data_IF_760663136467
#
_entry.id   IF_760663136467
#
_cell.length_a   1.000
_cell.length_b   1.000
_cell.length_c   1.000
_cell.angle_alpha   90.00
_cell.angle_beta   90.00
_cell.angle_gamma   90.00
#
_symmetry.space_group_name_H-M   'P 1'
#
loop_
_entity.id
_entity.type
_entity.pdbx_description
1 polymer ?
#
# COMPACT_ATOMS: atom_id res chain seq x y z
N UNK A 1 51.78 7.47 13.00
CA UNK A 1 51.94 6.14 12.45
C UNK A 1 51.29 5.48 11.64
N UNK A 2 50.32 4.79 12.51
CA UNK A 2 49.41 4.09 12.27
C UNK A 2 48.19 4.82 11.15
N UNK A 3 47.70 5.65 11.36
CA UNK A 3 46.74 6.46 11.03
C UNK A 3 47.65 7.24 9.71
N UNK A 4 48.61 7.40 9.50
CA UNK A 4 49.58 8.02 8.37
C UNK A 4 49.48 6.72 7.49
N UNK A 5 49.62 5.95 7.93
CA UNK A 5 49.98 4.56 6.60
C UNK A 5 48.53 4.03 6.56
N UNK A 6 47.51 4.44 7.23
CA UNK A 6 46.35 3.90 6.93
C UNK A 6 45.66 5.20 5.26
N UNK A 7 45.91 6.59 5.68
CA UNK A 7 45.89 7.76 5.14
C UNK A 7 46.85 7.03 3.71
N UNK A 8 47.86 6.77 3.53
CA UNK A 8 48.92 6.38 2.23
C UNK A 8 48.21 5.00 1.77
N UNK A 9 47.76 4.54 2.62
CA UNK A 9 46.96 3.39 1.63
C UNK A 9 46.28 3.45 1.17
N UNK A 10 44.94 4.78 1.86
CA UNK A 10 43.97 5.33 0.91
C UNK A 10 44.18 5.86 -0.23
N UNK A 11 45.46 6.67 -0.38
CA UNK A 11 45.92 7.36 -1.36
C UNK A 11 46.44 6.85 -2.34
N UNK A 12 46.71 5.46 -1.80
CA UNK A 12 47.18 4.10 -2.81
C UNK A 12 46.23 4.01 -3.97
N UNK A 13 44.68 3.79 -3.52
CA UNK A 13 43.78 2.73 -3.68
C UNK A 13 43.97 1.59 -3.13
N UNK A 14 44.69 1.05 -2.20
CA UNK A 14 44.57 -0.18 -1.96
C UNK A 14 43.57 -0.30 -0.84
N UNK A 15 42.96 0.18 0.00
CA UNK A 15 41.96 0.13 0.42
C UNK A 15 41.28 1.66 0.35
N UNK A 16 39.42 1.26 0.64
CA UNK A 16 38.67 2.01 0.78
C UNK A 16 37.59 1.94 1.80
N UNK A 17 37.89 3.10 3.04
CA UNK A 17 37.50 2.91 3.91
C UNK A 17 37.18 4.27 4.96
N UNK A 18 36.95 4.46 6.08
CA UNK A 18 36.72 5.29 7.22
C UNK A 18 36.70 5.02 8.25
N UNK A 19 38.00 5.92 9.08
CA UNK A 19 38.31 6.20 10.09
C UNK A 19 37.29 6.48 11.05
N UNK A 20 36.57 5.25 12.08
CA UNK A 20 35.77 6.09 13.48
C UNK A 20 37.14 6.31 14.80
N UNK A 21 37.49 7.36 14.74
CA UNK A 21 38.27 7.44 15.76
C UNK A 21 37.78 7.66 17.50
N UNK A 22 36.35 7.60 17.24
CA UNK A 22 35.49 7.30 18.75
C UNK A 22 35.91 5.69 19.20
N UNK A 23 35.59 4.91 18.05
CA UNK A 23 35.88 3.44 18.68
C UNK A 23 37.13 2.99 18.13
N UNK A 24 38.16 3.87 17.22
CA UNK A 24 39.59 3.34 17.57
C UNK A 24 39.41 2.36 16.26
N UNK A 25 38.28 2.43 15.18
CA UNK A 25 38.23 1.13 14.22
C UNK A 25 38.33 1.86 12.86
N UNK A 26 38.85 1.24 12.07
CA UNK A 26 38.76 1.36 10.50
C UNK A 26 37.65 0.42 9.93
N UNK A 27 36.59 0.87 9.49
CA UNK A 27 35.42 0.43 8.41
C UNK A 27 35.98 0.44 7.16
N UNK A 28 35.94 -0.69 6.78
CA UNK A 28 36.78 -1.06 5.03
C UNK A 28 35.27 -1.58 4.41
N UNK A 29 35.51 -0.73 3.73
CA UNK A 29 34.45 -0.89 2.31
C UNK A 29 34.46 -2.02 1.20
N UNK A 30 36.45 -1.39 0.88
CA UNK A 30 36.64 -2.41 -0.22
C UNK A 30 38.15 -2.74 -0.17
N UNK A 31 39.03 -3.58 -0.38
CA UNK A 31 40.35 -4.12 -0.40
C UNK A 31 41.29 -4.35 -1.96
N UNK A 32 42.40 -4.35 -1.73
CA UNK A 32 42.73 -5.14 -2.93
C UNK A 32 43.04 -6.23 -2.23
N UNK A 33 42.82 -7.67 -2.94
CA UNK A 33 43.47 -9.27 -2.61
C UNK A 33 44.57 -9.25 -2.89
N UNK A 34 46.04 -9.23 -2.37
CA UNK A 34 47.32 -9.48 -2.44
C UNK A 34 47.64 -10.88 -2.18
N UNK A 35 47.34 -11.28 -1.57
CA UNK A 35 47.94 -12.92 -0.98
C UNK A 35 46.98 -13.89 -1.21
N UNK A 36 47.11 -14.97 -2.09
CA UNK A 36 46.12 -16.58 -1.85
C UNK A 36 46.98 -17.38 -1.19
N UNK A 37 47.25 -17.82 0.16
CA UNK A 37 47.79 -18.85 0.75
C UNK A 37 47.91 -19.93 0.08
N UNK A 38 48.79 -20.85 -0.22
CA UNK A 38 49.01 -22.39 -0.90
C UNK A 38 48.02 -23.05 -0.13
N UNK A 39 46.63 -23.67 -0.60
CA UNK A 39 45.65 -24.44 0.14
C UNK A 39 44.56 -24.21 0.29
N UNK A 40 44.09 -22.51 0.21
CA UNK A 40 43.19 -21.98 0.73
C UNK A 40 42.12 -21.21 -0.33
N UNK A 41 42.51 -21.84 -1.81
CA UNK A 41 41.84 -21.40 -2.70
C UNK A 41 40.44 -22.39 -2.92
N UNK A 42 40.21 -23.40 -2.39
CA UNK A 42 39.28 -24.71 -2.05
C UNK A 42 38.34 -23.94 -1.08
N UNK A 43 38.75 -23.12 0.41
CA UNK A 43 37.55 -22.48 1.07
C UNK A 43 37.04 -21.54 0.08
N UNK A 44 38.34 -20.13 -0.18
CA UNK A 44 37.58 -19.34 -1.12
C UNK A 44 36.34 -20.03 -2.47
N UNK A 45 37.06 -20.50 -2.98
CA UNK A 45 35.54 -21.42 -4.16
C UNK A 45 34.27 -21.56 -2.92
N UNK A 46 34.54 -22.19 -2.13
CA UNK A 46 32.96 -22.66 -0.96
C UNK A 46 32.77 -21.75 -0.75
N UNK A 47 33.20 -20.90 0.26
CA UNK A 47 32.42 -19.55 0.59
C UNK A 47 31.92 -18.35 -0.82
N UNK A 48 32.44 -19.02 -2.02
CA UNK A 48 31.50 -17.78 -3.16
C UNK A 48 30.19 -18.45 -3.47
N UNK A 49 31.12 -20.13 -3.58
CA UNK A 49 29.30 -20.89 -4.14
C UNK A 49 28.40 -20.89 -2.79
N UNK A 50 28.76 -21.01 -1.49
CA UNK A 50 27.62 -20.81 -0.43
C UNK A 50 27.26 -19.25 -0.04
N UNK A 51 27.77 -18.36 -0.74
CA UNK A 51 27.22 -17.08 -1.07
C UNK A 51 26.40 -17.12 -2.33
N UNK A 52 26.68 -17.63 -3.34
CA UNK A 52 25.36 -17.99 -4.77
C UNK A 52 24.41 -18.64 -4.53
N UNK A 53 24.64 -19.61 -3.67
CA UNK A 53 23.68 -20.38 -3.34
C UNK A 53 22.56 -19.93 -2.01
N UNK A 54 22.90 -19.54 -0.94
CA UNK A 54 22.27 -18.31 -0.61
C UNK A 54 21.71 -16.66 -0.87
N UNK A 55 22.19 -16.21 -1.82
CA UNK A 55 21.30 -16.07 -2.67
C UNK A 55 20.32 -15.87 -3.48
N UNK A 56 20.62 -17.14 -4.05
CA UNK A 56 19.71 -17.88 -4.96
C UNK A 56 18.68 -18.19 -4.21
N UNK A 57 18.63 -18.78 -2.93
CA UNK A 57 17.53 -19.30 -2.29
C UNK A 57 16.83 -18.24 -1.90
N UNK A 58 17.24 -17.06 -1.05
CA UNK A 58 16.56 -15.68 -1.01
C UNK A 58 15.86 -15.51 -1.85
N UNK A 59 16.31 -14.98 -3.20
CA UNK A 59 15.38 -14.81 -4.78
C UNK A 59 14.37 -16.29 -4.84
N UNK A 60 14.56 -17.25 -4.89
CA UNK A 60 13.45 -18.37 -4.49
C UNK A 60 12.48 -18.06 -3.75
N UNK A 61 13.25 -17.85 -2.81
CA UNK A 61 11.92 -17.43 -1.57
C UNK A 61 11.26 -16.25 -1.85
N UNK A 62 11.67 -15.23 -2.36
CA UNK A 62 10.88 -13.96 -2.75
C UNK A 62 9.99 -14.39 -3.65
N UNK A 63 10.16 -14.91 -4.98
CA UNK A 63 9.34 -15.57 -6.19
C UNK A 63 8.06 -16.21 -5.44
N UNK A 64 8.33 -17.25 -4.57
CA UNK A 64 7.48 -17.85 -4.28
C UNK A 64 6.61 -17.37 -3.32
N UNK A 65 7.20 -16.15 -2.51
CA UNK A 65 6.30 -15.31 -1.67
C UNK A 65 4.88 -14.28 -2.62
N UNK A 66 5.78 -13.95 -4.06
CA UNK A 66 5.09 -13.01 -4.84
C UNK A 66 3.96 -13.93 -5.77
N UNK A 67 4.16 -15.21 -5.81
CA UNK A 67 3.15 -16.28 -6.59
C UNK A 67 2.07 -16.51 -5.57
N UNK A 68 2.29 -16.87 -4.15
CA UNK A 68 1.13 -17.12 -3.07
C UNK A 68 0.70 -15.96 -3.19
N UNK A 69 0.92 -14.71 -2.45
CA UNK A 69 0.47 -13.37 -2.92
C UNK A 69 -0.08 -12.93 -3.78
N UNK A 70 0.25 -12.98 -5.35
CA UNK A 70 -0.35 -13.08 -6.58
C UNK A 70 -1.73 -13.97 -6.60
N UNK A 71 -1.43 -15.06 -6.07
CA UNK A 71 -2.64 -16.62 -6.08
C UNK A 71 -4.01 -16.03 -4.83
N UNK A 72 -2.99 -15.30 -3.77
CA UNK A 72 -4.59 -15.43 -2.73
C UNK A 72 -5.18 -13.72 -2.97
N UNK A 73 -4.50 -12.71 -4.05
CA UNK A 73 -4.96 -11.91 -4.41
C UNK A 73 -6.04 -11.93 -5.76
N UNK A 74 -5.79 -12.89 -6.00
CA UNK A 74 -6.63 -13.66 -7.14
C UNK A 74 -7.66 -14.37 -7.05
N UNK A 75 -7.51 -15.05 -5.71
CA UNK A 75 -8.87 -15.64 -5.11
C UNK A 75 -9.38 -14.92 -4.02
N UNK A 76 -9.03 -13.93 -3.65
CA UNK A 76 -10.04 -12.68 -2.90
C UNK A 76 -10.62 -11.59 -3.86
N UNK A 77 -9.91 -11.65 -4.88
CA UNK A 77 -10.96 -11.25 -6.17
C UNK A 77 -12.10 -11.98 -6.55
N UNK A 78 -12.01 -13.30 -6.44
CA UNK A 78 -13.16 -13.89 -7.16
C UNK A 78 -13.58 -13.64 -5.67
N UNK A 79 -13.95 -14.91 -4.59
CA UNK A 79 -14.38 -14.12 -3.66
C UNK A 79 -15.46 -13.33 -3.16
N UNK A 80 -14.79 -11.79 -3.65
CA UNK A 80 -15.23 -10.52 -3.25
C UNK A 80 -16.42 -10.61 -4.47
N UNK A 81 -16.00 -10.69 -5.59
CA UNK A 81 -17.30 -11.20 -6.72
C UNK A 81 -18.53 -11.89 -6.44
N UNK A 82 -17.95 -13.12 -5.92
CA UNK A 82 -19.09 -13.75 -5.67
C UNK A 82 -20.11 -13.46 -4.42
N UNK A 83 -19.40 -12.77 -3.76
CA UNK A 83 -19.71 -12.17 -2.17
C UNK A 83 -20.77 -11.25 -2.85
N UNK A 84 -20.29 -9.95 -3.95
CA UNK A 84 -21.05 -9.04 -4.23
C UNK A 84 -22.62 -9.84 -5.29
N UNK A 85 -22.17 -10.80 -5.70
CA UNK A 85 -23.15 -11.21 -6.37
C UNK A 85 -24.58 -11.81 -5.22
N UNK A 86 -23.91 -12.63 -4.54
CA UNK A 86 -24.82 -13.12 -3.21
C UNK A 86 -25.29 -11.81 -2.33
N UNK A 87 -25.07 -10.56 -2.68
CA UNK A 87 -25.22 -9.31 -1.60
C UNK A 87 -26.69 -8.79 -3.04
N UNK A 88 -26.05 -8.62 -4.14
CA UNK A 88 -26.74 -8.42 -5.14
C UNK A 88 -28.43 -9.28 -5.19
N UNK A 89 -28.28 -10.39 -5.09
CA UNK A 89 -29.37 -11.71 -5.02
C UNK A 89 -30.27 -10.99 -3.72
N UNK A 90 -29.57 -11.42 -2.48
CA UNK A 90 -30.39 -11.15 -1.33
C UNK A 90 -31.15 -9.52 -1.36
N UNK A 91 -30.28 -8.27 -2.21
CA UNK A 91 -30.89 -7.06 -1.87
C UNK A 91 -32.17 -7.47 -3.04
N UNK A 92 -32.10 -8.02 -3.97
CA UNK A 92 -33.10 -8.11 -4.93
C UNK A 92 -34.12 -8.77 -4.59
N UNK A 93 -34.01 -9.96 -3.91
CA UNK A 93 -35.25 -10.42 -3.01
C UNK A 93 -36.08 -9.37 -1.63
N UNK A 94 -35.26 -8.95 -1.05
CA UNK A 94 -35.77 -7.60 0.11
C UNK A 94 -36.40 -7.14 -0.76
N UNK A 95 -36.21 -6.12 -1.92
CA UNK A 95 -36.67 -5.19 -2.85
C UNK A 95 -38.33 -5.78 -2.96
N UNK A 96 -38.42 -6.96 -3.54
CA UNK A 96 -39.29 -8.04 -3.93
C UNK A 96 -40.04 -7.87 -2.70
N UNK A 97 -39.96 -8.36 -1.85
CA UNK A 97 -40.59 -8.86 -0.50
C UNK A 97 -41.21 -7.55 0.08
N UNK A 98 -39.89 -6.68 -0.46
CA UNK A 98 -40.73 -5.17 0.19
C UNK A 98 -42.31 -4.59 -0.48
N UNK A 99 -41.74 -4.76 -1.90
CA UNK A 99 -43.00 -4.25 -2.73
C UNK A 99 -44.37 -5.14 -2.91
N UNK A 100 -43.88 -6.15 -2.53
CA UNK A 100 -45.25 -7.60 -1.97
C UNK A 100 -45.81 -6.91 -0.73
N UNK A 101 -45.05 -6.56 0.33
CA UNK A 101 -45.96 -5.83 1.52
C UNK A 101 -46.27 -4.44 1.50
N UNK A 102 -45.73 -3.76 0.39
CA UNK A 102 -46.51 -2.64 0.01
C UNK A 102 -47.84 -3.02 -0.75
N UNK A 103 -48.43 -3.88 -1.64
CA UNK A 103 -49.33 -4.21 -2.09
C UNK A 103 -50.48 -4.59 -1.35
N UNK A 104 -50.00 -5.54 0.09
CA UNK A 104 -51.52 -6.28 0.88
C UNK A 104 -51.73 -5.25 1.92
N UNK A 105 -51.14 -3.98 2.12
CA UNK A 105 -51.17 -3.36 3.19
C UNK A 105 -52.13 -1.58 2.72
N UNK A 106 -53.69 -1.62 2.06
CA UNK A 106 -54.31 -0.84 2.06
C UNK A 106 -55.47 -0.60 3.17
N UNK A 107 -55.30 0.60 3.55
CA UNK A 107 -56.78 1.42 4.26
C UNK A 107 -57.07 0.83 5.56
N UNK A 108 -56.38 2.24 6.74
CA UNK A 108 -57.52 2.36 7.77
C UNK A 108 -57.21 3.92 7.73
N UNK A 109 -58.14 4.72 7.20
CA UNK A 109 -58.53 6.64 7.73
C UNK A 109 -59.53 6.21 8.55
N UNK A 110 -59.10 7.20 9.31
CA UNK A 110 -60.22 8.11 10.49
C UNK A 110 -59.57 8.41 11.69
N UNK A 111 -59.20 9.70 12.15
CA UNK A 111 -60.01 10.78 12.71
C UNK A 111 -60.65 10.58 14.21
N UNK A 112 -59.68 11.26 15.16
CA UNK A 112 -60.59 12.19 16.46
C UNK A 112 -59.87 13.44 16.70
N UNK A 113 -60.26 14.49 17.04
CA UNK A 113 -60.53 15.49 17.47
C UNK A 113 -60.68 15.24 18.98
N UNK A 114 -59.68 15.71 20.22
CA UNK A 114 -59.52 14.96 21.38
C UNK A 114 -59.07 16.69 22.59
N UNK A 115 -59.35 17.58 22.24
CA UNK A 115 -59.36 19.19 23.38
C UNK A 115 -59.18 18.60 24.55
N UNK A 116 -58.45 18.83 25.84
CA UNK A 116 -58.21 18.56 27.35
C UNK A 116 -57.12 18.77 27.98
N UNK A 117 -56.76 20.10 27.75
CA UNK A 117 -56.27 20.93 29.34
C UNK A 117 -55.68 20.39 30.28
N UNK A 118 -54.27 21.06 30.87
CA UNK A 118 -54.20 20.90 32.92
C UNK A 118 -53.62 19.74 33.52
N UNK A 119 -52.35 19.74 33.88
CA UNK A 119 -51.46 20.83 34.31
C UNK A 119 -50.55 20.00 34.63
N UNK A 120 -49.37 20.83 35.05
CA UNK A 120 -48.17 21.12 36.19
C UNK A 120 -47.33 19.90 35.94
N UNK A 121 -45.97 19.93 36.35
CA UNK A 121 -44.72 21.13 36.81
C UNK A 121 -43.40 20.12 36.66
N UNK A 122 -42.30 21.18 36.28
CA UNK A 122 -41.05 21.06 36.90
C UNK A 122 -40.47 20.32 35.52
N UNK A 123 -39.38 20.34 34.74
CA UNK A 123 -38.21 21.79 34.90
C UNK A 123 -37.11 21.36 33.81
N UNK A 124 -36.55 22.46 33.51
CA UNK A 124 -35.14 22.84 32.91
C UNK A 124 -34.75 22.39 31.52
N UNK A 125 -34.81 23.61 31.19
CA UNK A 125 -33.94 24.36 30.19
C UNK A 125 -33.75 23.84 28.83
N UNK A 126 -34.04 25.11 27.58
CA UNK A 126 -33.45 25.05 26.38
C UNK A 126 -33.75 24.14 24.98
N UNK A 127 -34.49 24.51 24.57
CA UNK A 127 -34.67 25.53 23.02
C UNK A 127 -33.58 25.77 22.44
N UNK A 128 -33.37 25.47 20.92
CA UNK A 128 -34.04 25.20 20.09
C UNK A 128 -33.64 25.36 18.49
N UNK A 129 -33.78 24.37 17.56
CA UNK A 129 -34.79 24.40 16.51
C UNK A 129 -34.64 23.17 15.18
N UNK A 130 -35.66 23.17 15.47
CA UNK A 130 -36.47 22.95 13.96
C UNK A 130 -35.45 21.71 13.26
N UNK A 131 -36.41 20.20 13.65
CA UNK A 131 -37.46 19.79 12.47
C UNK A 131 -36.80 19.89 10.99
N UNK A 132 -37.05 18.60 10.90
CA UNK A 132 -37.52 17.81 9.44
C UNK A 132 -36.96 16.55 9.09
N UNK A 133 -37.28 15.55 9.23
CA UNK A 133 -37.46 14.42 8.64
C UNK A 133 -37.24 14.55 7.25
N UNK A 134 -35.81 14.47 6.63
CA UNK A 134 -35.86 14.53 5.37
C UNK A 134 -34.33 14.09 4.80
N UNK A 135 -34.36 12.65 4.21
CA UNK A 135 -33.73 12.11 3.54
C UNK A 135 -32.42 11.66 3.46
N UNK A 136 -32.19 10.76 4.23
CA UNK A 136 -31.28 9.45 3.50
C UNK A 136 -31.33 9.19 2.26
N UNK A 137 -31.11 9.77 1.74
CA UNK A 137 -31.05 9.56 0.48
C UNK A 137 -29.29 8.55 0.15
N UNK A 138 -29.60 7.28 -0.38
CA UNK A 138 -28.83 6.76 -0.62
C UNK A 138 -28.43 7.11 -2.07
N UNK A 139 -26.85 7.43 -2.11
CA UNK A 139 -25.67 7.47 -3.34
C UNK A 139 -25.99 6.67 -4.28
N UNK A 140 -27.24 6.28 -5.13
CA UNK A 140 -27.02 5.36 -6.12
C UNK A 140 -25.73 5.67 -6.99
N UNK A 141 -24.60 5.21 -7.09
CA UNK A 141 -23.85 5.61 -7.76
C UNK A 141 -24.52 5.74 -9.43
N UNK A 142 -24.31 6.85 -9.62
CA UNK A 142 -24.50 7.34 -11.15
C UNK A 142 -23.18 6.81 -12.21
N UNK A 143 -23.53 6.09 -13.28
CA UNK A 143 -22.36 5.72 -14.04
C UNK A 143 -21.77 6.93 -14.92
N UNK A 144 -20.69 7.55 -14.54
CA UNK A 144 -19.89 8.31 -15.04
C UNK A 144 -19.32 7.91 -16.24
N UNK A 145 -20.03 8.75 -17.38
CA UNK A 145 -19.76 8.92 -18.96
C UNK A 145 -18.09 9.39 -18.72
N UNK A 146 -17.17 9.10 -19.43
CA UNK A 146 -15.62 9.89 -19.82
C UNK A 146 -15.78 11.27 -20.16
N UNK A 147 -15.79 12.18 -19.23
CA UNK A 147 -15.44 13.72 -19.49
C UNK A 147 -14.29 13.50 -19.39
N UNK A 148 -13.60 13.92 -21.32
CA UNK A 148 -12.66 14.19 -21.82
C UNK A 148 -11.94 15.63 -21.01
N UNK A 149 -11.56 15.96 -20.24
CA UNK A 149 -10.48 16.85 -19.37
C UNK A 149 -9.09 16.88 -18.88
N UNK A 150 -8.35 17.37 -19.49
CA UNK A 150 -6.82 17.93 -20.47
C UNK A 150 -6.15 17.57 -18.76
N UNK A 151 -4.82 17.55 -19.39
CA UNK A 151 -3.65 17.66 -19.09
C UNK A 151 -3.04 17.58 -17.61
N UNK A 152 -2.50 16.20 -17.32
CA UNK A 152 -1.70 15.63 -16.43
C UNK A 152 -0.47 15.13 -16.81
N UNK A 153 0.61 15.32 -17.27
CA UNK A 153 1.92 14.87 -17.49
C UNK A 153 2.29 14.15 -16.44
N UNK A 154 2.25 12.46 -16.64
CA UNK A 154 2.96 11.50 -15.96
C UNK A 154 4.67 12.07 -15.25
N UNK A 155 5.39 11.47 -14.61
CA UNK A 155 6.76 11.71 -14.58
C UNK A 155 6.78 10.74 -15.28
N UNK A 156 7.93 11.43 -16.12
CA UNK A 156 9.00 10.00 -17.29
C UNK A 156 9.55 9.15 -16.41
N UNK A 157 9.66 8.36 -16.77
CA UNK A 157 10.78 6.85 -16.65
C UNK A 157 12.10 7.65 -17.24
N UNK A 158 13.38 7.05 -16.88
CA UNK A 158 14.58 7.44 -17.31
C UNK A 158 15.08 7.34 -18.73
N UNK A 159 14.79 8.85 -19.17
CA UNK A 159 15.44 8.47 -20.84
C UNK A 159 17.45 9.37 -20.12
N UNK A 160 17.84 8.51 -20.57
CA UNK A 160 19.65 8.20 -20.69
C UNK A 160 19.82 9.61 -21.56
N UNK A 161 20.32 10.45 -21.13
CA UNK A 161 21.04 11.92 -21.90
C UNK A 161 22.04 11.44 -22.85
N UNK A 162 22.49 11.11 -24.29
CA UNK A 162 23.53 11.09 -24.70
C UNK A 162 24.31 11.90 -24.98
N UNK A 163 25.72 11.95 -23.93
CA UNK A 163 27.23 12.42 -23.63
C UNK A 163 26.89 13.45 -24.82
N UNK A 164 28.07 15.19 -24.85
CA UNK A 164 27.50 15.67 -25.85
C UNK A 164 29.59 15.20 -25.76
N UNK A 165 29.80 15.01 -27.29
CA UNK A 165 31.15 14.62 -28.08
C UNK A 165 31.85 16.61 -27.72
N UNK A 166 32.83 16.39 -27.10
CA UNK A 166 33.50 17.46 -27.00
C UNK A 166 34.28 17.38 -27.72
N UNK A 167 34.37 17.97 -28.92
CA UNK A 167 35.45 18.51 -30.31
C UNK A 167 36.22 19.24 -29.69
N UNK A 168 37.48 18.04 -29.71
CA UNK A 168 39.49 19.04 -30.06
C UNK A 168 38.71 19.77 -31.05
N UNK A 169 39.44 20.72 -30.55
CA UNK A 169 40.82 21.92 -30.82
C UNK A 169 41.67 22.74 -30.00
#
# INVERSE_FOLDING_TARGET
>A
ELEDLIIDAIYLDILRGKLDQKEGQLEVEYTMGRDLEPGKLEMLLFALKDWASTTSAVLATLDEKIAAVANESAVAKVAAKEHEEIVQVILKDVAEKQKENKAGGGSATGNSSGTGSSSRKAGMTTSSTTGVDREMRMDVDEPTEPSKGKNRKAPQADVVKPQRKRNRF
#
